data_IF_881095463772
#
_entry.id   IF_881095463772
#
_cell.length_a   1.000
_cell.length_b   1.000
_cell.length_c   1.000
_cell.angle_alpha   90.00
_cell.angle_beta   90.00
_cell.angle_gamma   90.00
#
_symmetry.space_group_name_H-M   'P 1'
#
loop_
_entity.id
_entity.type
_entity.pdbx_description
1 polymer ?
#
# COMPACT_ATOMS: atom_id res chain seq x y z
N UNK A 1 -13.07 29.14 -5.74
CA UNK A 1 -12.80 28.26 -4.80
C UNK A 1 -14.11 27.24 -4.36
N UNK A 2 -15.64 27.63 -4.62
CA UNK A 2 -16.49 26.40 -4.38
C UNK A 2 -16.47 25.61 -5.64
N UNK A 3 -16.15 25.69 -6.81
CA UNK A 3 -15.84 24.42 -7.41
C UNK A 3 -15.17 23.74 -7.46
N UNK A 4 -13.80 23.83 -7.07
CA UNK A 4 -12.94 22.78 -6.51
C UNK A 4 -13.26 21.76 -5.73
N UNK A 5 -14.26 22.46 -4.29
CA UNK A 5 -14.69 21.28 -3.29
C UNK A 5 -15.55 20.64 -4.03
N UNK A 6 -16.51 21.17 -4.92
CA UNK A 6 -17.06 20.05 -5.16
C UNK A 6 -16.86 19.24 -6.53
N UNK A 7 -16.02 19.58 -7.29
CA UNK A 7 -15.10 18.64 -8.15
C UNK A 7 -14.55 17.57 -7.32
N UNK A 8 -13.94 18.17 -6.30
CA UNK A 8 -12.60 17.05 -4.98
C UNK A 8 -13.97 16.11 -4.47
N UNK A 9 -15.35 16.48 -3.97
CA UNK A 9 -16.79 15.86 -3.48
C UNK A 9 -17.39 14.61 -4.41
N UNK A 10 -17.23 15.25 -5.57
CA UNK A 10 -17.75 14.26 -7.06
C UNK A 10 -16.58 13.33 -7.07
N UNK A 11 -15.18 13.35 -7.39
CA UNK A 11 -14.75 12.35 -6.97
C UNK A 11 -14.12 11.31 -6.22
N UNK A 12 -14.66 12.01 -4.60
CA UNK A 12 -15.05 11.14 -3.66
C UNK A 12 -15.92 9.89 -3.76
N UNK A 13 -17.53 10.91 -4.14
CA UNK A 13 -18.20 10.14 -4.72
C UNK A 13 -18.20 9.00 -5.68
N UNK A 14 -17.41 9.00 -6.57
CA UNK A 14 -16.89 8.26 -7.88
C UNK A 14 -16.16 6.83 -7.44
N UNK A 15 -15.36 7.11 -6.53
CA UNK A 15 -14.75 6.05 -5.84
C UNK A 15 -15.19 5.25 -4.96
N UNK A 16 -16.34 5.49 -4.20
CA UNK A 16 -17.09 5.26 -2.94
C UNK A 16 -18.81 5.22 -3.09
N UNK A 17 -19.02 3.87 -3.71
CA UNK A 17 -20.23 3.06 -4.12
C UNK A 17 -21.71 3.49 -3.36
N UNK A 18 -21.00 3.15 -1.65
CA UNK A 18 -21.72 3.87 -0.66
C UNK A 18 -22.32 5.48 -0.50
N UNK A 19 -21.44 6.06 -0.69
CA UNK A 19 -21.87 7.29 -1.25
C UNK A 19 -23.14 7.80 -2.02
N UNK A 20 -24.06 8.22 -0.99
CA UNK A 20 -25.56 8.87 -1.49
C UNK A 20 -25.26 10.03 -2.15
N UNK A 21 -25.04 11.08 -1.55
CA UNK A 21 -25.12 12.41 -1.66
C UNK A 21 -23.90 13.38 -1.57
N UNK A 22 -23.11 14.36 -2.15
CA UNK A 22 -22.06 14.83 -1.77
C UNK A 22 -21.93 15.75 -0.25
N UNK A 23 -23.27 16.10 0.14
CA UNK A 23 -23.27 16.13 1.50
C UNK A 23 -23.06 14.93 2.87
N UNK A 24 -23.25 13.83 2.72
CA UNK A 24 -22.47 12.57 3.21
C UNK A 24 -20.96 12.41 3.04
N UNK A 25 -20.60 13.10 1.98
CA UNK A 25 -19.00 12.20 1.54
C UNK A 25 -18.67 13.79 2.50
N UNK A 26 -19.18 15.06 2.65
CA UNK A 26 -18.37 15.90 3.42
C UNK A 26 -18.31 15.97 5.01
N UNK A 27 -19.38 14.66 5.29
CA UNK A 27 -18.64 14.00 7.18
C UNK A 27 -17.61 12.59 7.03
N UNK A 28 -17.06 12.66 5.96
CA UNK A 28 -15.85 11.73 5.71
C UNK A 28 -15.07 11.58 6.41
N UNK A 29 -14.02 11.06 7.45
CA UNK A 29 -13.13 11.38 7.87
C UNK A 29 -12.00 12.13 7.36
N UNK A 30 -11.58 11.23 6.24
CA UNK A 30 -10.21 11.61 5.24
C UNK A 30 -10.91 13.29 4.56
N UNK A 31 -11.76 13.51 4.32
CA UNK A 31 -12.33 15.07 4.28
C UNK A 31 -12.25 15.87 5.03
N UNK A 32 -12.29 15.94 6.53
CA UNK A 32 -12.04 16.68 7.20
C UNK A 32 -10.83 16.71 7.75
N UNK A 33 -10.06 15.78 7.34
CA UNK A 33 -8.39 15.41 8.11
C UNK A 33 -7.51 16.15 7.03
N UNK A 34 -8.09 16.25 5.39
CA UNK A 34 -7.66 16.92 4.94
C UNK A 34 -7.45 18.69 4.62
N UNK A 35 -8.50 19.16 4.95
CA UNK A 35 -8.87 20.21 5.02
C UNK A 35 -8.54 20.57 6.57
N UNK A 36 -8.30 20.13 7.33
CA UNK A 36 -7.26 20.54 8.62
C UNK A 36 -5.72 20.50 8.54
N UNK A 37 -5.55 19.10 7.32
CA UNK A 37 -3.87 19.25 7.15
C UNK A 37 -3.47 20.55 5.73
N UNK A 38 -4.36 20.99 4.93
CA UNK A 38 -4.17 22.09 4.43
C UNK A 38 -3.92 23.46 5.16
N UNK A 39 -4.68 23.41 6.27
CA UNK A 39 -4.69 24.44 7.49
C UNK A 39 -3.01 24.34 7.88
N UNK A 40 -2.63 23.07 8.62
CA UNK A 40 -1.35 22.54 9.30
C UNK A 40 -0.16 22.80 8.22
N UNK A 41 -0.52 22.46 7.16
CA UNK A 41 0.46 22.45 5.94
C UNK A 41 1.03 23.61 5.49
N UNK A 42 0.07 24.96 5.59
CA UNK A 42 0.16 26.44 5.37
C UNK A 42 0.73 26.92 6.60
N UNK A 43 1.03 26.73 7.87
CA UNK A 43 1.15 27.01 9.00
C UNK A 43 2.87 26.33 8.89
N UNK A 44 2.81 25.27 8.71
CA UNK A 44 4.25 24.70 8.84
C UNK A 44 5.35 25.42 7.53
N UNK A 45 4.46 25.45 6.21
CA UNK A 45 5.68 26.41 5.62
C UNK A 45 5.72 28.01 6.22
N UNK A 46 4.64 28.35 6.41
CA UNK A 46 5.09 29.48 7.50
C UNK A 46 6.42 29.56 8.88
N UNK A 47 6.86 28.06 8.99
CA UNK A 47 7.53 27.90 10.38
C UNK A 47 7.10 28.28 11.45
N UNK A 48 5.58 28.23 11.52
CA UNK A 48 4.91 27.80 12.84
C UNK A 48 4.41 26.90 13.26
N UNK A 49 5.75 26.15 13.32
CA UNK A 49 5.86 24.28 13.66
C UNK A 49 4.88 24.21 15.01
N UNK A 50 4.57 25.06 16.15
CA UNK A 50 4.05 24.45 17.41
C UNK A 50 2.77 24.10 16.57
N UNK A 51 1.61 25.31 16.44
CA UNK A 51 0.42 25.98 15.66
C UNK A 51 0.22 24.76 14.38
N UNK A 52 0.80 24.63 13.52
CA UNK A 52 1.02 23.46 13.32
C UNK A 52 0.62 21.79 13.26
N UNK A 53 1.59 21.57 14.45
CA UNK A 53 1.63 20.66 15.29
C UNK A 53 0.05 20.75 16.21
N UNK A 54 -0.28 21.51 16.13
CA UNK A 54 -1.49 21.46 17.38
C UNK A 54 -2.94 21.56 16.48
N UNK A 55 -2.89 21.75 15.20
CA UNK A 55 -3.58 21.67 14.20
C UNK A 55 -4.16 20.17 13.57
N UNK A 56 -2.45 19.72 13.71
CA UNK A 56 -2.31 18.07 13.28
C UNK A 56 -3.04 17.18 14.57
N UNK A 57 -2.72 17.28 15.45
CA UNK A 57 -3.32 16.69 17.02
C UNK A 57 -4.37 16.81 17.00
N UNK A 58 -5.49 18.48 16.69
CA UNK A 58 -7.00 17.63 16.91
C UNK A 58 -7.46 17.39 15.50
N UNK A 59 -6.73 17.33 14.40
CA UNK A 59 -7.05 16.37 13.22
C UNK A 59 -7.38 15.50 13.48
N UNK A 60 -6.23 14.64 14.06
CA UNK A 60 -6.02 13.77 14.44
C UNK A 60 -7.08 12.38 15.63
N UNK A 61 -7.26 13.59 16.10
CA UNK A 61 -8.23 13.33 17.71
C UNK A 61 -9.44 12.94 17.64
N UNK A 62 -9.80 14.07 16.47
CA UNK A 62 -11.32 14.67 15.39
C UNK A 62 -11.48 13.04 14.79
N UNK A 63 -10.15 12.41 13.97
CA UNK A 63 -10.76 11.79 12.80
C UNK A 63 -9.79 10.70 12.63
N UNK A 64 -9.48 10.15 13.87
CA UNK A 64 -8.26 9.16 13.95
C UNK A 64 -7.44 9.03 12.96
N UNK A 65 -6.67 10.20 11.86
CA UNK A 65 -5.98 10.66 11.04
C UNK A 65 -4.92 11.34 11.26
N UNK A 66 -3.58 10.96 11.12
CA UNK A 66 -2.41 11.47 11.78
C UNK A 66 -1.36 12.05 9.70
N UNK A 67 -1.83 13.08 10.13
CA UNK A 67 -0.96 13.49 8.51
C UNK A 67 -0.17 14.45 9.28
N UNK A 68 1.25 13.96 8.88
CA UNK A 68 2.31 15.18 9.20
C UNK A 68 2.22 16.44 8.42
N UNK A 69 2.06 17.97 9.14
CA UNK A 69 2.30 18.97 8.58
C UNK A 69 2.69 19.31 7.35
N UNK A 70 4.03 18.72 7.19
CA UNK A 70 5.23 18.66 6.17
C UNK A 70 5.04 17.64 5.02
N UNK A 71 3.91 16.88 4.82
CA UNK A 71 3.43 16.41 4.11
C UNK A 71 3.17 17.12 2.46
N UNK A 72 3.55 16.76 1.59
CA UNK A 72 2.66 17.00 0.90
C UNK A 72 1.64 16.61 -0.51
N UNK A 73 0.59 16.90 -0.15
CA UNK A 73 -0.75 15.86 -1.20
C UNK A 73 -0.72 17.02 -2.18
N UNK A 74 -1.49 16.11 -3.05
CA UNK A 74 -1.82 16.25 -4.57
C UNK A 74 -3.15 16.46 -4.25
N UNK A 75 -3.61 16.52 -6.03
CA UNK A 75 -5.51 16.85 -5.75
C UNK A 75 -5.54 15.56 -6.18
N UNK A 76 -7.21 15.62 -5.56
CA UNK A 76 -8.25 14.60 -5.64
C UNK A 76 -7.81 12.81 -4.58
N UNK A 77 -6.74 13.78 -3.61
CA UNK A 77 -6.53 12.33 -2.74
C UNK A 77 -7.56 11.98 -1.82
N UNK A 78 -8.14 10.70 -1.78
CA UNK A 78 -8.85 9.90 -0.57
C UNK A 78 -8.72 9.27 -0.20
N UNK A 79 -8.85 9.56 1.24
CA UNK A 79 -8.76 8.36 2.54
C UNK A 79 -9.96 7.82 2.90
N UNK A 80 -10.17 6.55 2.54
CA UNK A 80 -11.50 5.93 3.11
C UNK A 80 -11.02 5.14 4.48
N UNK A 81 -12.61 5.76 5.46
CA UNK A 81 -12.33 5.99 7.14
C UNK A 81 -11.22 6.16 7.43
N UNK A 82 -10.50 5.45 8.33
CA UNK A 82 -9.28 6.41 9.07
C UNK A 82 -8.10 5.82 9.23
N UNK A 83 -8.11 6.04 10.19
CA UNK A 83 -6.48 5.17 11.39
C UNK A 83 -4.99 4.95 10.69
N UNK A 84 -5.10 6.15 9.62
CA UNK A 84 -3.89 6.40 8.41
C UNK A 84 -3.02 7.08 9.40
N UNK A 85 -1.60 6.82 8.91
CA UNK A 85 -0.63 7.78 9.18
C UNK A 85 0.23 8.15 8.23
N UNK A 86 0.44 9.50 7.86
CA UNK A 86 1.03 9.84 7.10
C UNK A 86 2.10 11.15 7.27
N UNK A 87 3.65 10.45 7.28
CA UNK A 87 4.70 11.01 7.90
C UNK A 87 5.53 11.99 6.81
N UNK A 88 6.30 12.99 7.69
CA UNK A 88 7.21 13.96 7.74
C UNK A 88 7.09 14.46 5.51
N UNK A 89 7.88 13.59 5.29
CA UNK A 89 8.47 14.02 4.08
C UNK A 89 7.64 13.08 2.95
N UNK A 90 6.42 12.62 3.15
CA UNK A 90 5.73 11.63 2.29
C UNK A 90 5.25 12.65 1.22
N UNK A 91 5.22 12.13 -0.10
CA UNK A 91 4.74 12.85 -1.04
C UNK A 91 3.83 11.88 -1.46
N UNK A 92 2.30 12.77 -2.25
CA UNK A 92 1.30 12.21 -2.86
C UNK A 92 0.82 13.27 -3.78
N UNK A 93 0.40 12.27 -5.08
CA UNK A 93 0.22 12.91 -6.07
C UNK A 93 -0.84 12.62 -6.59
N UNK A 94 -1.47 13.20 -7.80
CA UNK A 94 -2.95 13.51 -7.91
C UNK A 94 -3.76 12.06 -7.75
N UNK A 95 -4.60 12.11 -7.48
CA UNK A 95 -6.19 11.30 -7.58
C UNK A 95 -5.71 10.22 -6.83
N UNK A 96 -4.91 9.69 -5.69
CA UNK A 96 -4.48 8.70 -5.07
C UNK A 96 -5.54 8.07 -4.30
N UNK A 97 -5.82 6.94 -3.72
CA UNK A 97 -6.51 6.18 -3.30
C UNK A 97 -5.79 5.64 -2.02
N UNK A 98 -5.98 6.02 -0.52
CA UNK A 98 -5.73 4.88 0.59
C UNK A 98 -6.30 4.37 1.33
N UNK A 99 -6.72 3.13 1.55
CA UNK A 99 -7.53 2.82 2.58
C UNK A 99 -7.35 2.95 4.21
N UNK A 100 -8.57 1.88 4.98
CA UNK A 100 -7.52 2.52 6.06
C UNK A 100 -6.71 1.88 6.90
N UNK A 101 -6.33 2.03 7.95
CA UNK A 101 -4.52 1.63 8.42
C UNK A 101 -3.34 1.62 7.83
N UNK A 102 -3.63 2.41 6.58
CA UNK A 102 -2.17 2.23 5.63
C UNK A 102 -1.26 3.25 6.55
N UNK A 103 -0.53 3.06 7.18
CA UNK A 103 1.38 3.83 7.21
C UNK A 103 2.17 4.08 6.13
N UNK A 104 2.61 5.12 5.63
CA UNK A 104 3.34 5.84 5.30
C UNK A 104 4.66 6.61 5.84
N UNK A 105 5.25 5.18 6.48
CA UNK A 105 6.55 5.42 7.11
C UNK A 105 7.77 5.62 6.71
N UNK A 106 8.85 5.91 8.04
CA UNK A 106 10.14 5.91 7.64
C UNK A 106 10.78 4.34 8.44
N UNK A 107 11.88 4.05 8.01
CA UNK A 107 12.46 2.70 8.13
C UNK A 107 13.62 2.88 9.35
N UNK A 108 14.32 4.46 9.12
CA UNK A 108 15.38 4.67 9.96
C UNK A 108 14.93 5.84 10.61
N UNK A 109 14.68 5.72 12.44
CA UNK A 109 14.48 6.74 12.90
C UNK A 109 15.82 7.60 13.09
N UNK A 110 17.07 7.00 12.68
CA UNK A 110 18.32 8.16 13.02
C UNK A 110 18.34 8.50 11.62
N UNK A 111 17.93 8.41 10.41
CA UNK A 111 18.61 8.41 9.03
C UNK A 111 17.99 10.62 9.40
N UNK A 112 19.42 10.96 9.23
CA UNK A 112 19.39 12.49 9.73
C UNK A 112 18.25 13.61 9.66
N UNK A 113 18.10 14.52 10.20
CA UNK A 113 17.43 15.39 10.31
C UNK A 113 17.00 16.47 8.90
N UNK A 114 16.31 16.43 8.25
CA UNK A 114 15.73 16.83 6.91
C UNK A 114 15.76 16.23 5.59
N UNK A 115 16.76 14.90 5.72
CA UNK A 115 16.37 13.76 4.33
C UNK A 115 15.11 13.40 4.38
N UNK A 116 14.87 13.49 2.93
CA UNK A 116 13.83 12.33 2.31
C UNK A 116 13.79 11.02 3.38
N UNK A 117 12.76 10.30 3.65
CA UNK A 117 12.84 9.54 4.81
C UNK A 117 10.95 8.54 4.65
N UNK A 118 10.03 9.16 3.94
CA UNK A 118 8.64 8.76 3.75
C UNK A 118 9.02 8.76 1.86
N UNK A 119 7.80 8.08 2.09
CA UNK A 119 8.28 6.96 0.37
C UNK A 119 7.00 8.58 -0.22
N UNK A 120 6.80 8.37 -1.84
CA UNK A 120 6.40 9.18 -2.57
C UNK A 120 5.44 8.40 -3.15
N UNK A 121 4.45 8.47 -3.37
CA UNK A 121 3.17 7.66 -4.39
C UNK A 121 2.67 8.88 -5.52
N UNK A 122 3.06 7.86 -6.31
CA UNK A 122 2.76 8.68 -7.75
C UNK A 122 1.41 8.89 -8.30
N UNK A 123 0.92 9.44 -9.40
CA UNK A 123 -0.66 9.95 -9.47
C UNK A 123 -1.56 8.20 -10.03
N UNK A 124 -2.29 8.26 -9.43
CA UNK A 124 -3.56 7.29 -9.48
C UNK A 124 -3.19 6.36 -8.82
N UNK A 125 -2.47 6.17 -8.03
CA UNK A 125 -2.09 4.63 -6.99
C UNK A 125 -2.60 4.32 -5.65
N UNK A 126 -3.19 3.11 -5.93
CA UNK A 126 -4.14 2.50 -5.07
C UNK A 126 -3.02 1.39 -3.49
N UNK A 127 -3.59 2.52 -2.33
CA UNK A 127 -3.27 1.63 -1.35
C UNK A 127 -3.75 0.66 -0.39
N UNK A 128 -4.14 -0.68 -0.35
CA UNK A 128 -5.09 -1.42 -0.06
C UNK A 128 -5.24 -1.25 1.94
N UNK A 129 -5.83 -1.58 2.29
CA UNK A 129 -5.88 -1.49 3.90
C UNK A 129 -5.08 -2.15 4.37
N UNK A 130 -4.29 -1.60 5.70
CA UNK A 130 -3.50 -2.35 6.46
C UNK A 130 -1.81 -2.27 6.13
N UNK A 131 -2.31 -1.84 4.49
CA UNK A 131 -0.32 -1.90 3.80
C UNK A 131 0.58 -0.79 4.35
N UNK A 132 1.82 -1.34 4.69
CA UNK A 132 3.26 -0.59 5.43
C UNK A 132 3.71 -0.01 4.62
N UNK A 133 3.45 0.96 3.93
CA UNK A 133 4.89 1.41 2.54
C UNK A 133 5.94 2.38 3.26
N UNK A 134 7.19 1.66 3.70
CA UNK A 134 8.09 2.07 4.18
C UNK A 134 9.18 2.63 3.78
N UNK A 135 9.95 3.83 3.78
CA UNK A 135 11.31 4.78 3.75
C UNK A 135 11.25 4.97 2.61
N UNK A 136 12.24 6.29 1.66
CA UNK A 136 12.24 6.57 1.23
C UNK A 136 11.98 6.39 0.00
N UNK A 137 10.99 4.91 -0.52
CA UNK A 137 10.79 4.20 -1.97
C UNK A 137 9.60 5.23 -2.56
N UNK A 138 9.49 5.09 -4.12
CA UNK A 138 8.69 5.59 -5.39
C UNK A 138 7.41 4.52 -5.41
N UNK A 139 6.55 4.74 -5.67
CA UNK A 139 5.42 4.18 -6.24
C UNK A 139 5.08 4.47 -7.13
N UNK A 140 5.17 3.84 -8.27
CA UNK A 140 4.99 4.61 -9.54
C UNK A 140 3.49 4.52 -10.26
N UNK A 141 3.54 5.51 -11.21
CA UNK A 141 1.95 5.58 -11.45
C UNK A 141 1.10 4.86 -11.93
N UNK A 142 -0.61 4.54 -11.37
CA UNK A 142 -1.10 3.44 -11.16
C UNK A 142 -0.87 1.88 -10.70
N UNK A 143 0.08 1.84 -9.94
CA UNK A 143 0.56 0.96 -9.06
C UNK A 143 -0.64 0.53 -7.96
N UNK A 144 -0.37 -0.61 -7.66
CA UNK A 144 -1.62 -0.72 -6.85
C UNK A 144 -0.36 -1.48 -5.30
N UNK A 145 -1.20 -2.00 -4.00
CA UNK A 145 -0.23 -2.33 -3.08
C UNK A 145 -1.84 -2.71 -2.63
N UNK A 146 -1.88 -4.33 -2.33
CA UNK A 146 -2.67 -5.11 -1.51
C UNK A 146 -2.66 -4.56 -0.18
N UNK A 147 -3.79 -5.09 0.27
CA UNK A 147 -4.17 -4.80 1.40
C UNK A 147 -3.18 -6.27 2.63
N UNK A 148 -2.58 -4.87 3.82
CA UNK A 148 -1.90 -5.65 4.78
C UNK A 148 -0.23 -5.57 3.78
N UNK A 149 -0.08 -5.58 2.71
CA UNK A 149 1.22 -5.72 2.09
C UNK A 149 2.26 -4.68 3.16
N UNK A 150 3.78 -5.05 3.04
CA UNK A 150 4.37 -4.43 3.56
C UNK A 150 5.70 -4.14 2.78
N UNK A 151 5.63 -2.89 1.80
CA UNK A 151 6.43 -2.13 0.80
C UNK A 151 7.61 -1.59 1.20
N UNK A 152 8.78 -1.51 0.94
CA UNK A 152 9.94 -1.40 1.26
C UNK A 152 11.08 -1.15 0.00
N UNK A 153 10.61 -1.43 -1.37
CA UNK A 153 11.38 -0.97 -1.99
C UNK A 153 10.33 -0.41 -3.31
N UNK A 154 11.22 0.02 -4.25
CA UNK A 154 10.34 0.80 -5.35
C UNK A 154 9.24 -0.10 -6.16
N UNK A 155 8.37 0.37 -6.13
CA UNK A 155 7.25 -0.39 -7.25
C UNK A 155 6.74 0.62 -8.62
N UNK A 156 7.23 -0.64 -9.42
CA UNK A 156 7.40 0.00 -10.85
C UNK A 156 5.78 0.59 -11.27
N UNK A 157 5.37 1.54 -12.20
CA UNK A 157 3.93 1.67 -12.85
C UNK A 157 3.67 0.91 -13.21
N UNK A 158 2.16 0.55 -12.64
CA UNK A 158 0.64 -0.63 -12.96
C UNK A 158 1.41 -1.77 -12.73
N UNK A 159 2.07 -1.62 -11.59
CA UNK A 159 2.24 -2.87 -10.83
C UNK A 159 1.72 -2.93 -9.77
N UNK A 160 1.02 -4.78 -9.59
CA UNK A 160 0.18 -4.63 -8.25
C UNK A 160 1.36 -5.59 -7.22
N UNK A 161 1.17 -5.24 -6.53
CA UNK A 161 2.21 -5.99 -5.13
C UNK A 161 1.01 -6.07 -4.08
N UNK A 162 2.41 -7.72 -3.08
CA UNK A 162 1.11 -7.92 -2.57
C UNK A 162 2.08 -8.82 -1.54
N UNK A 163 1.98 -8.86 -0.10
CA UNK A 163 2.60 -9.96 0.82
C UNK A 163 3.52 -8.94 1.43
N UNK A 164 4.63 -9.85 2.38
CA UNK A 164 5.36 -9.24 3.22
C UNK A 164 6.71 -10.17 3.28
N UNK A 165 7.86 -10.12 3.12
CA UNK A 165 7.49 -8.50 1.75
C UNK A 165 6.98 -8.35 0.57
N UNK A 166 6.41 -6.99 0.05
CA UNK A 166 5.36 -7.17 -0.84
C UNK A 166 6.23 -7.26 -2.04
N UNK A 167 5.53 -7.93 -2.88
CA UNK A 167 6.28 -8.79 -4.38
C UNK A 167 5.19 -8.69 -5.50
N UNK A 168 5.54 -8.18 -7.23
CA UNK A 168 4.47 -8.01 -7.85
C UNK A 168 4.22 -9.34 -8.10
N UNK A 169 2.93 -9.39 -8.54
CA UNK A 169 1.90 -10.32 -9.20
C UNK A 169 2.28 -10.19 -10.52
N UNK A 170 2.36 -11.70 -11.19
CA UNK A 170 2.48 -12.03 -12.66
C UNK A 170 1.40 -11.28 -13.20
N UNK A 171 1.51 -10.54 -14.21
CA UNK A 171 0.55 -9.82 -15.23
C UNK A 171 -0.34 -11.43 -15.45
N UNK A 172 -0.50 -12.27 -15.95
CA UNK A 172 -0.86 -13.85 -16.39
C UNK A 172 -1.58 -14.02 -15.43
N UNK A 173 -1.53 -13.38 -13.96
CA UNK A 173 -2.22 -13.93 -12.69
C UNK A 173 -3.63 -13.06 -12.67
N UNK A 174 -3.26 -11.82 -12.90
CA UNK A 174 -4.37 -11.28 -13.02
C UNK A 174 -5.64 -11.09 -13.96
N UNK A 175 -6.71 -12.03 -13.29
CA UNK A 175 -8.00 -12.63 -14.31
C UNK A 175 -8.92 -11.50 -13.94
N UNK A 176 -8.89 -10.14 -14.48
CA UNK A 176 -9.61 -9.18 -14.11
C UNK A 176 -11.36 -9.88 -14.98
N UNK A 177 -11.65 -10.21 -13.10
CA UNK A 177 -13.11 -9.95 -13.68
C UNK A 177 -14.12 -8.48 -13.58
N UNK A 178 -14.73 -7.92 -14.72
CA UNK A 178 -15.14 -6.72 -14.70
C UNK A 178 -16.20 -6.02 -13.19
N UNK A 179 -15.50 -6.11 -12.33
CA UNK A 179 -16.08 -5.89 -11.41
C UNK A 179 -15.79 -5.35 -9.95
N UNK A 180 -15.78 -4.43 -8.67
CA UNK A 180 -15.33 -4.07 -7.35
C UNK A 180 -14.23 -5.07 -7.39
N UNK A 181 -12.96 -4.93 -7.38
CA UNK A 181 -12.04 -5.27 -6.88
C UNK A 181 -11.66 -5.00 -5.14
N UNK A 182 -12.29 -5.12 -4.26
CA UNK A 182 -12.17 -4.75 -2.84
C UNK A 182 -10.86 -5.01 -2.18
N UNK A 183 -10.31 -3.54 -2.04
CA UNK A 183 -9.51 -3.11 -1.56
C UNK A 183 -7.83 -2.68 -2.40
N UNK A 184 -7.96 -2.64 -3.42
CA UNK A 184 -6.73 -3.35 -4.28
C UNK A 184 -6.33 -4.71 -4.61
N UNK A 185 -7.10 -5.14 -3.90
CA UNK A 185 -6.41 -7.11 -3.51
C UNK A 185 -6.85 -7.37 -4.77
N UNK A 186 -6.11 -8.27 -5.76
CA UNK A 186 -6.69 -8.74 -6.65
C UNK A 186 -7.06 -10.35 -6.47
N UNK A 187 -8.63 -10.63 -6.93
CA UNK A 187 -9.24 -11.81 -6.02
C UNK A 187 -9.01 -13.37 -7.29
N UNK A 188 -8.38 -13.91 -6.37
CA UNK A 188 -7.45 -15.16 -6.90
C UNK A 188 -6.94 -16.07 -6.15
N UNK A 189 -7.31 -17.43 -5.81
CA UNK A 189 -6.59 -18.12 -4.50
C UNK A 189 -5.25 -18.48 -4.77
N UNK A 190 -4.98 -18.03 -6.40
CA UNK A 190 -3.33 -18.78 -6.70
C UNK A 190 -2.42 -17.41 -6.71
N UNK A 191 -3.04 -15.85 -6.07
CA UNK A 191 -2.12 -14.89 -6.65
C UNK A 191 -1.66 -14.21 -5.12
N UNK A 192 -1.28 -15.13 -4.29
CA UNK A 192 -0.59 -15.03 -2.78
C UNK A 192 0.61 -15.50 -3.29
N UNK A 193 1.57 -14.69 -2.91
CA UNK A 193 3.18 -14.74 -3.15
C UNK A 193 3.63 -16.39 -2.64
N UNK A 194 3.28 -16.26 -1.46
CA UNK A 194 3.77 -16.93 -0.47
C UNK A 194 3.31 -18.68 -0.81
N UNK A 195 1.99 -18.14 -1.16
CA UNK A 195 0.85 -19.84 -1.77
C UNK A 195 2.13 -20.22 -2.84
N UNK A 196 2.06 -19.23 -4.11
CA UNK A 196 2.55 -19.90 -4.80
C UNK A 196 4.13 -20.46 -4.39
N UNK A 197 4.55 -19.99 -4.21
CA UNK A 197 6.34 -20.48 -3.63
C UNK A 197 5.84 -21.79 -2.60
N UNK A 198 4.98 -21.95 -1.98
CA UNK A 198 4.75 -22.95 -1.12
C UNK A 198 4.41 -24.36 -1.88
N UNK A 199 3.72 -24.14 -3.27
CA UNK A 199 3.70 -25.05 -3.94
C UNK A 199 4.74 -25.58 -4.85
N UNK A 200 5.21 -24.23 -5.10
CA UNK A 200 6.66 -24.76 -5.89
C UNK A 200 7.50 -25.42 -4.59
N UNK A 201 8.15 -25.25 -3.86
CA UNK A 201 8.84 -26.17 -3.44
C UNK A 201 7.93 -27.29 -2.71
N UNK A 202 6.72 -27.90 -2.98
CA UNK A 202 6.30 -28.78 -2.32
C UNK A 202 6.32 -29.55 -3.73
N UNK A 203 6.33 -29.35 -4.71
CA UNK A 203 6.74 -30.01 -6.04
C UNK A 203 8.13 -30.40 -5.82
N UNK A 204 8.88 -29.71 -5.55
CA UNK A 204 10.70 -29.51 -5.83
C UNK A 204 11.18 -30.85 -4.77
N UNK A 205 10.49 -30.79 -3.24
CA UNK A 205 10.39 -31.47 -2.20
C UNK A 205 10.07 -33.27 -2.58
N UNK A 206 8.96 -33.49 -4.16
CA UNK A 206 8.66 -34.45 -3.82
C UNK A 206 9.31 -34.96 -5.24
N UNK A 207 9.98 -34.00 -5.93
CA UNK A 207 11.00 -34.60 -6.99
C UNK A 207 12.01 -34.95 -6.36
N UNK A 208 12.50 -34.83 -5.31
CA UNK A 208 13.38 -34.74 -5.13
C UNK A 208 13.31 -36.41 -4.11
N UNK A 209 12.19 -36.25 -3.16
CA UNK A 209 11.88 -37.63 -3.03
C UNK A 209 11.73 -39.00 -3.59
N UNK A 210 11.35 -38.53 -5.00
CA UNK A 210 11.39 -39.71 -5.99
C UNK A 210 13.00 -40.24 -6.47
N UNK A 211 13.07 -38.88 -6.60
CA UNK A 211 15.06 -38.92 -6.85
C UNK A 211 16.00 -39.91 -6.10
N UNK A 212 15.65 -39.79 -4.64
CA UNK A 212 16.07 -40.16 -3.44
C UNK A 212 15.65 -41.81 -3.84
N UNK A 213 14.42 -41.95 -3.43
CA UNK A 213 13.82 -43.41 -3.47
C UNK A 213 14.63 -44.36 -4.85
N UNK A 214 14.75 -43.32 -6.17
CA UNK A 214 15.57 -44.21 -6.92
C UNK A 214 17.15 -44.53 -6.60
N UNK A 215 17.82 -43.82 -6.27
CA UNK A 215 18.72 -43.99 -5.84
C UNK A 215 18.84 -44.60 -4.79
N UNK A 216 17.96 -45.01 -3.57
CA UNK A 216 18.37 -46.57 -2.37
C UNK A 216 17.74 -47.62 -3.87
N UNK A 217 16.96 -47.46 -4.32
CA UNK A 217 16.70 -49.02 -5.27
C UNK A 217 17.62 -49.06 -6.31
N UNK A 218 18.73 -48.39 -6.71
CA UNK A 218 19.99 -48.47 -7.24
C UNK A 218 20.86 -48.99 -6.28
N UNK A 219 21.06 -48.47 -4.83
CA UNK A 219 21.93 -48.90 -4.05
C UNK A 219 22.23 -50.32 -3.28
N UNK A 220 20.66 -50.73 -3.84
CA UNK A 220 19.75 -52.10 -3.14
C UNK A 220 20.67 -52.97 -4.21
N UNK A 221 21.08 -52.47 -5.26
CA UNK A 221 21.01 -53.72 -6.28
C UNK A 221 22.20 -53.84 -6.54
N UNK A 222 23.11 -52.89 -6.07
CA UNK A 222 24.94 -53.13 -6.24
C UNK A 222 25.33 -54.16 -5.33
N UNK A 223 24.71 -54.98 -4.23
CA UNK A 223 25.51 -55.41 -3.19
C UNK A 223 25.64 -57.37 -4.08
N UNK A 224 24.59 -57.71 -5.46
CA UNK A 224 24.77 -59.07 -6.01
C UNK A 224 25.85 -58.92 -6.78
N UNK A 225 26.44 -58.26 -7.58
CA UNK A 225 27.06 -58.15 -8.82
C UNK A 225 29.15 -57.81 -8.30
N UNK A 226 29.16 -57.49 -6.91
CA UNK A 226 30.70 -58.42 -6.07
C UNK A 226 30.71 -59.14 -5.47
N UNK A 227 29.88 -60.41 -5.44
CA UNK A 227 30.02 -61.42 -5.19
C UNK A 227 30.19 -62.73 -6.34
N UNK A 228 30.56 -62.67 -7.11
CA UNK A 228 30.93 -63.84 -8.13
C UNK A 228 31.80 -63.73 -8.98
#
# INVERSE_FOLDING_TARGET
MPLALFDYLDSVKARDPAARSRWEVLLYPGVLALGLHRVAHWLFAGQLYFLARFINHLARFLTAIDIHPGATIGRNFFIDHGFTVIGETAEIGDNVTIYQNVTLGGTNPTAGVGGKRHPTLCDGVVIGSGAQVLGPIEVGPGARVGANAVVTRDVLPNTTVVGIPAKPVPVDLVHYSPGFVPYGTPCGEDLDPVRSRMKELEAEIEALRREVETLRVKDQEIPEARAS
#
